data_IF_173272516405
#
_entry.id   IF_173272516405
#
_cell.length_a   1.000
_cell.length_b   1.000
_cell.length_c   1.000
_cell.angle_alpha   90.00
_cell.angle_beta   90.00
_cell.angle_gamma   90.00
#
_symmetry.space_group_name_H-M   'P 1'
#
loop_
_entity.id
_entity.type
_entity.pdbx_description
1 polymer ?
#
# COMPACT_ATOMS: atom_id res chain seq x y z
N UNK A 1 -33.08 -6.67 25.87
CA UNK A 1 -32.63 -4.94 25.53
C UNK A 1 -31.23 -5.78 24.11
N UNK A 2 -31.64 -5.93 22.93
CA UNK A 2 -30.25 -6.13 22.00
C UNK A 2 -29.19 -5.19 21.49
N UNK A 3 -28.22 -4.92 21.68
CA UNK A 3 -26.74 -4.61 21.33
C UNK A 3 -26.51 -5.56 20.17
N UNK A 4 -26.16 -5.22 18.90
CA UNK A 4 -25.54 -5.77 17.71
C UNK A 4 -25.76 -4.47 17.02
N UNK A 5 -24.32 -4.36 16.15
CA UNK A 5 -24.11 -3.79 14.90
C UNK A 5 -23.37 -2.44 15.43
N UNK A 6 -21.98 -2.34 15.66
CA UNK A 6 -20.97 -1.57 15.12
C UNK A 6 -20.32 -1.52 13.76
N UNK A 7 -20.79 -1.48 12.67
CA UNK A 7 -20.79 -1.62 11.51
C UNK A 7 -19.61 -0.92 11.13
N UNK A 8 -17.92 -1.07 11.17
CA UNK A 8 -17.08 -0.10 10.82
C UNK A 8 -16.53 -0.12 9.28
N UNK A 9 -17.22 0.93 8.61
CA UNK A 9 -17.16 0.73 6.90
C UNK A 9 -15.49 1.40 6.86
N UNK A 10 -14.41 0.38 6.73
CA UNK A 10 -13.15 1.21 6.22
C UNK A 10 -13.29 0.68 4.77
N UNK A 11 -13.52 2.21 3.93
CA UNK A 11 -13.60 2.32 2.86
C UNK A 11 -11.86 2.23 2.41
N UNK A 12 -11.10 1.40 2.15
CA UNK A 12 -10.06 1.70 1.58
C UNK A 12 -10.12 2.04 0.04
N UNK A 13 -9.95 3.37 -0.10
CA UNK A 13 -9.62 3.97 -1.57
C UNK A 13 -7.92 4.02 -1.66
N UNK A 14 -7.40 3.10 -1.80
CA UNK A 14 -6.27 3.40 -2.47
C UNK A 14 -6.03 3.38 -3.85
N UNK A 15 -6.59 4.39 -4.46
CA UNK A 15 -6.22 4.40 -5.64
C UNK A 15 -4.80 5.13 -6.18
N UNK A 16 -4.23 3.36 -6.38
CA UNK A 16 -2.91 3.29 -7.18
C UNK A 16 -3.40 3.40 -8.74
N UNK A 17 -3.55 4.63 -9.01
CA UNK A 17 -3.59 5.79 -10.52
C UNK A 17 -2.56 5.67 -10.80
N UNK A 18 -1.46 4.52 -10.94
CA UNK A 18 -0.36 4.71 -12.46
C UNK A 18 -0.73 6.00 -12.87
N UNK A 19 0.04 6.74 -13.08
CA UNK A 19 -0.18 7.65 -13.68
C UNK A 19 -0.03 7.36 -15.00
N UNK A 20 -0.86 7.49 -16.19
CA UNK A 20 -0.34 7.37 -17.43
C UNK A 20 0.94 7.87 -18.12
N UNK A 21 1.76 6.83 -18.42
CA UNK A 21 2.61 7.05 -19.52
C UNK A 21 2.76 7.71 -20.20
N UNK A 22 2.14 8.96 -20.69
CA UNK A 22 1.80 9.49 -22.40
C UNK A 22 3.14 9.57 -22.87
N UNK A 23 3.19 8.52 -23.17
CA UNK A 23 3.92 8.85 -24.51
C UNK A 23 3.79 9.50 -24.99
N UNK A 24 4.43 10.76 -25.34
CA UNK A 24 4.38 11.72 -25.98
C UNK A 24 5.35 11.76 -27.36
N UNK A 25 4.55 10.84 -28.47
CA UNK A 25 4.70 10.60 -29.48
C UNK A 25 4.96 11.99 -30.13
N UNK A 26 6.36 12.72 -29.94
CA UNK A 26 6.81 13.99 -30.43
C UNK A 26 7.32 12.75 -31.75
N UNK A 27 6.42 12.65 -32.58
CA UNK A 27 6.82 12.66 -33.83
C UNK A 27 7.04 13.30 -34.71
N UNK A 28 7.93 14.45 -34.35
CA UNK A 28 8.51 15.82 -35.45
C UNK A 28 8.35 14.78 -36.81
N UNK A 29 6.90 16.06 -37.21
CA UNK A 29 6.92 15.72 -38.75
C UNK A 29 8.09 15.64 -39.59
N UNK A 30 8.68 14.55 -40.03
CA UNK A 30 9.80 14.76 -41.12
C UNK A 30 8.85 14.45 -42.55
N UNK A 31 8.26 16.03 -42.20
CA UNK A 31 7.53 16.70 -43.38
C UNK A 31 7.65 18.02 -43.84
N UNK A 32 8.74 18.77 -43.31
CA UNK A 32 8.87 19.80 -43.73
C UNK A 32 9.46 19.73 -45.21
N UNK A 33 8.66 21.26 -45.94
CA UNK A 33 8.84 20.87 -47.16
C UNK A 33 10.44 21.27 -47.54
N UNK A 34 10.48 20.34 -48.79
CA UNK A 34 11.87 20.34 -49.89
C UNK A 34 11.91 21.62 -50.43
N UNK A 35 12.06 22.99 -49.90
CA UNK A 35 12.22 24.10 -50.13
C UNK A 35 13.14 24.57 -51.13
N UNK A 36 12.55 24.78 -52.47
CA UNK A 36 13.52 25.43 -53.37
C UNK A 36 14.90 24.61 -54.13
N UNK A 37 14.48 23.44 -54.89
CA UNK A 37 14.85 22.84 -56.06
C UNK A 37 15.28 23.83 -57.42
N UNK A 38 16.01 25.20 -57.05
CA UNK A 38 15.92 26.42 -58.06
C UNK A 38 17.84 26.05 -58.24
N UNK A 39 17.90 24.96 -59.21
CA UNK A 39 18.79 25.38 -59.96
C UNK A 39 18.48 24.36 -61.40
N UNK A 40 18.08 24.94 -62.56
CA UNK A 40 17.69 24.18 -63.66
C UNK A 40 18.17 23.57 -64.38
N UNK A 41 19.95 23.86 -64.63
CA UNK A 41 21.01 23.71 -65.35
C UNK A 41 21.92 22.84 -64.95
N UNK A 42 22.09 22.29 -63.64
CA UNK A 42 22.83 21.14 -63.17
C UNK A 42 22.45 19.37 -63.14
N UNK A 43 20.89 19.58 -62.49
CA UNK A 43 20.51 18.34 -62.56
C UNK A 43 20.15 17.69 -63.76
N UNK A 44 20.39 17.88 -65.19
CA UNK A 44 20.25 16.85 -66.22
C UNK A 44 21.67 16.81 -66.65
N UNK A 45 22.57 17.42 -66.33
CA UNK A 45 24.28 17.07 -66.75
C UNK A 45 24.40 16.51 -65.82
N UNK A 46 25.46 15.06 -66.40
CA UNK A 46 26.08 14.07 -65.72
C UNK A 46 26.76 14.67 -64.43
N UNK A 47 27.36 15.52 -64.65
CA UNK A 47 28.13 16.28 -63.82
C UNK A 47 27.55 16.45 -62.32
N UNK A 48 26.18 17.27 -62.63
CA UNK A 48 25.25 18.02 -61.58
C UNK A 48 24.92 16.49 -60.73
N UNK A 49 24.48 15.48 -61.58
CA UNK A 49 24.00 14.62 -60.83
C UNK A 49 24.73 14.03 -60.25
N UNK A 50 25.83 13.60 -60.06
CA UNK A 50 27.17 13.34 -59.07
C UNK A 50 27.31 14.11 -58.23
N UNK A 51 27.11 15.51 -58.39
CA UNK A 51 27.23 16.47 -57.38
C UNK A 51 25.92 16.31 -55.97
N UNK A 52 24.78 15.95 -56.69
CA UNK A 52 24.00 15.59 -55.85
C UNK A 52 23.64 14.40 -55.34
N UNK A 53 24.43 13.07 -55.69
CA UNK A 53 24.82 11.99 -55.25
C UNK A 53 25.59 12.21 -53.98
N UNK A 54 26.89 12.78 -54.18
CA UNK A 54 28.23 13.09 -53.51
C UNK A 54 27.51 13.94 -52.42
N UNK A 55 26.75 14.92 -52.61
CA UNK A 55 25.97 15.51 -51.09
C UNK A 55 24.77 14.54 -50.51
N UNK A 56 24.19 13.95 -51.44
CA UNK A 56 23.64 12.80 -50.50
C UNK A 56 24.19 11.72 -49.64
N UNK A 57 25.07 11.28 -50.05
CA UNK A 57 26.23 10.31 -49.69
C UNK A 57 26.66 10.90 -48.41
N UNK A 58 27.04 12.08 -48.38
CA UNK A 58 27.68 12.62 -47.35
C UNK A 58 26.78 12.91 -45.93
N UNK A 59 25.31 13.26 -46.56
CA UNK A 59 24.14 13.69 -45.69
C UNK A 59 24.03 12.19 -44.86
N UNK A 60 23.84 11.40 -45.96
CA UNK A 60 23.77 10.01 -45.24
C UNK A 60 24.45 9.23 -44.07
N UNK A 61 25.75 9.78 -44.66
CA UNK A 61 27.18 9.17 -43.85
C UNK A 61 26.79 9.67 -42.74
N UNK A 62 26.69 11.14 -42.11
CA UNK A 62 26.54 11.67 -41.31
C UNK A 62 25.18 11.26 -40.15
N UNK A 63 23.93 11.34 -40.67
CA UNK A 63 22.91 11.01 -40.31
C UNK A 63 23.44 9.50 -39.86
N UNK A 64 23.86 8.26 -40.53
CA UNK A 64 24.56 7.17 -39.88
C UNK A 64 25.45 7.11 -38.73
N UNK A 65 26.16 8.34 -38.77
CA UNK A 65 27.30 8.44 -37.62
C UNK A 65 26.17 8.81 -36.61
N UNK A 66 25.44 9.61 -36.41
CA UNK A 66 24.61 10.20 -35.53
C UNK A 66 23.65 9.01 -34.76
N UNK A 67 23.10 8.34 -35.65
CA UNK A 67 22.16 7.29 -35.26
C UNK A 67 23.01 6.67 -34.58
N UNK A 68 24.15 5.79 -35.00
CA UNK A 68 25.96 5.11 -34.26
C UNK A 68 25.73 5.33 -33.26
N UNK A 69 25.94 6.71 -32.76
CA UNK A 69 25.80 7.64 -31.41
C UNK A 69 24.67 7.41 -30.67
N UNK A 70 23.52 7.76 -31.16
CA UNK A 70 22.33 7.73 -30.19
C UNK A 70 22.25 5.59 -29.51
N UNK A 71 21.83 4.82 -30.62
CA UNK A 71 22.27 3.56 -30.54
C UNK A 71 23.08 3.33 -29.43
N UNK A 72 24.40 3.68 -29.50
CA UNK A 72 24.76 3.56 -28.63
C UNK A 72 24.96 4.15 -26.85
N UNK A 73 24.16 5.20 -26.76
CA UNK A 73 23.51 6.14 -25.66
C UNK A 73 22.40 5.56 -25.24
N UNK A 74 20.76 5.01 -26.30
CA UNK A 74 20.16 3.89 -25.92
C UNK A 74 20.63 2.54 -24.98
N UNK A 75 21.90 1.98 -25.68
CA UNK A 75 22.12 0.79 -24.85
C UNK A 75 22.49 0.50 -23.63
N UNK A 76 23.37 2.25 -22.93
CA UNK A 76 23.60 2.46 -22.00
C UNK A 76 22.82 2.73 -20.89
N UNK A 77 21.74 3.59 -21.36
CA UNK A 77 20.24 3.51 -20.71
C UNK A 77 19.42 2.56 -20.31
N UNK A 78 19.46 1.93 -21.68
CA UNK A 78 19.01 0.32 -21.09
C UNK A 78 19.66 -0.26 -20.41
N UNK A 79 20.63 -0.56 -20.46
CA UNK A 79 21.61 -1.44 -19.38
C UNK A 79 21.64 -0.77 -18.05
N UNK A 80 21.12 0.65 -17.89
CA UNK A 80 21.50 1.57 -16.07
C UNK A 80 19.33 1.11 -15.84
N UNK A 81 18.68 1.11 -16.91
CA UNK A 81 17.28 1.06 -16.13
C UNK A 81 16.79 -0.74 -15.97
N UNK A 82 17.83 -1.44 -16.51
CA UNK A 82 18.06 -2.85 -16.40
C UNK A 82 18.23 -3.09 -14.98
N UNK A 83 19.69 -2.49 -14.77
CA UNK A 83 20.16 -2.74 -13.56
C UNK A 83 19.30 -2.08 -12.10
N UNK A 84 18.54 -0.89 -12.44
CA UNK A 84 18.16 0.37 -11.52
C UNK A 84 16.67 -0.78 -11.09
N UNK A 85 15.76 -1.11 -11.76
CA UNK A 85 14.78 -2.22 -11.74
C UNK A 85 15.20 -3.50 -11.11
N UNK A 86 16.34 -4.07 -11.60
CA UNK A 86 16.66 -5.55 -10.58
C UNK A 86 16.96 -4.86 -8.70
N UNK A 87 17.87 -3.88 -9.12
CA UNK A 87 17.96 -3.03 -7.71
C UNK A 87 16.42 -2.81 -6.87
N UNK A 88 15.71 -2.31 -7.43
CA UNK A 88 14.75 -1.63 -6.46
C UNK A 88 13.68 -3.11 -6.61
N UNK A 89 13.54 -3.78 -7.33
CA UNK A 89 12.80 -5.05 -6.58
C UNK A 89 13.70 -5.82 -5.82
N UNK A 90 14.94 -6.11 -5.51
CA UNK A 90 15.49 -6.61 -4.71
C UNK A 90 15.53 -5.63 -2.90
N UNK A 91 15.71 -4.45 -3.32
CA UNK A 91 15.56 -3.53 -1.79
C UNK A 91 13.68 -3.58 -1.73
N UNK A 92 12.88 -3.62 -2.31
CA UNK A 92 11.50 -3.63 -2.26
C UNK A 92 11.44 -5.20 -1.75
N UNK A 93 11.70 -6.03 -2.32
CA UNK A 93 11.19 -7.17 -1.55
C UNK A 93 11.87 -7.51 -0.30
N UNK A 94 13.14 -7.49 -0.06
CA UNK A 94 14.03 -7.13 1.36
C UNK A 94 13.46 -6.43 2.51
N UNK A 95 12.42 -4.94 2.25
CA UNK A 95 11.96 -4.77 3.21
C UNK A 95 11.02 -4.87 3.34
N UNK A 96 10.10 -5.62 2.22
CA UNK A 96 8.53 -6.54 2.57
C UNK A 96 9.07 -7.32 3.65
N UNK A 97 10.35 -8.51 3.39
CA UNK A 97 10.15 -9.44 4.05
C UNK A 97 10.64 -9.30 5.82
N UNK A 98 11.59 -7.93 5.86
CA UNK A 98 11.62 -7.44 7.19
C UNK A 98 10.38 -7.13 8.00
N UNK A 99 9.60 -6.00 6.64
CA UNK A 99 8.26 -5.75 7.52
C UNK A 99 6.92 -7.39 8.10
N UNK A 100 6.98 -8.12 7.40
CA UNK A 100 6.55 -8.99 7.23
C UNK A 100 6.86 -9.77 8.57
N UNK A 101 8.63 -10.21 9.18
CA UNK A 101 9.16 -10.61 10.54
C UNK A 101 8.66 -9.77 11.53
N UNK A 102 8.62 -8.46 11.30
CA UNK A 102 8.65 -7.03 12.78
C UNK A 102 7.05 -7.36 12.82
N UNK A 103 6.27 -7.35 11.98
CA UNK A 103 4.78 -7.03 12.35
C UNK A 103 4.13 -9.15 12.73
N UNK A 104 4.88 -9.96 12.56
CA UNK A 104 4.67 -11.17 12.94
C UNK A 104 5.07 -11.16 14.16
N UNK A 105 6.46 -10.66 14.93
CA UNK A 105 7.05 -10.48 16.22
C UNK A 105 5.57 -9.73 17.00
N UNK A 106 5.06 -8.42 16.51
CA UNK A 106 4.75 -7.56 17.01
C UNK A 106 3.09 -8.17 17.72
N UNK A 107 2.60 -8.96 16.08
CA UNK A 107 1.19 -9.42 16.38
C UNK A 107 1.59 -10.65 17.57
N UNK A 108 2.56 -11.55 17.92
CA UNK A 108 2.71 -12.68 19.04
C UNK A 108 2.76 -11.60 19.94
N UNK A 109 3.35 -10.81 20.37
CA UNK A 109 3.55 -10.15 21.53
C UNK A 109 1.92 -9.18 22.03
N UNK A 110 0.53 -8.98 21.21
CA UNK A 110 -0.17 -8.37 21.26
C UNK A 110 -1.06 -9.43 21.53
N UNK A 111 -1.04 -10.73 21.00
CA UNK A 111 -1.76 -12.35 21.26
C UNK A 111 -1.00 -12.03 22.67
N UNK A 112 0.06 -12.29 23.12
CA UNK A 112 0.50 -12.60 24.61
C UNK A 112 -0.11 -11.88 25.59
N UNK A 113 -0.05 -10.67 25.40
CA UNK A 113 -0.73 -9.62 26.20
C UNK A 113 -2.24 -9.80 26.28
N UNK A 114 -2.65 -10.32 25.30
CA UNK A 114 -4.44 -10.20 24.89
C UNK A 114 -5.10 -11.43 26.03
N UNK A 115 -4.19 -12.52 25.67
CA UNK A 115 -4.37 -13.83 26.55
C UNK A 115 -3.72 -13.39 28.16
N UNK A 116 -2.85 -12.86 28.86
CA UNK A 116 -2.55 -12.29 29.91
C UNK A 116 -3.71 -11.43 30.23
N UNK A 117 -4.08 -10.32 29.63
CA UNK A 117 -5.37 -9.41 30.18
C UNK A 117 -6.58 -10.43 29.83
N UNK A 118 -7.39 -11.60 28.85
CA UNK A 118 -8.40 -12.55 29.20
C UNK A 118 -8.07 -13.03 31.00
N UNK A 119 -7.10 -13.37 31.09
CA UNK A 119 -6.86 -14.35 32.16
C UNK A 119 -7.34 -13.41 33.56
N UNK A 120 -6.92 -12.09 33.49
CA UNK A 120 -6.86 -11.41 34.71
C UNK A 120 -7.94 -10.77 35.00
N UNK A 121 -9.03 -10.44 33.15
CA UNK A 121 -10.42 -10.19 33.42
C UNK A 121 -11.40 -11.50 34.22
N UNK A 122 -11.21 -12.51 33.39
CA UNK A 122 -11.37 -13.87 34.25
C UNK A 122 -11.35 -13.99 35.51
N UNK A 123 -10.45 -14.13 35.91
CA UNK A 123 -10.22 -13.83 37.74
C UNK A 123 -10.95 -13.10 38.32
N UNK A 124 -10.97 -11.83 37.75
CA UNK A 124 -11.75 -10.60 38.60
C UNK A 124 -13.64 -10.46 38.66
N UNK A 125 -13.76 -11.72 37.11
CA UNK A 125 -15.07 -12.02 37.12
C UNK A 125 -15.40 -13.36 38.35
N UNK A 126 -14.86 -13.88 38.44
CA UNK A 126 -14.44 -15.02 39.41
C UNK A 126 -14.86 -15.12 40.36
N UNK A 127 -13.85 -13.71 40.87
CA UNK A 127 -14.21 -13.04 42.48
C UNK A 127 -15.11 -12.53 42.66
N UNK A 128 -15.92 -11.85 41.61
CA UNK A 128 -17.21 -11.01 41.77
C UNK A 128 -18.11 -11.95 42.09
N UNK A 129 -18.47 -12.87 41.06
CA UNK A 129 -19.12 -13.89 41.28
C UNK A 129 -19.68 -14.66 42.60
N UNK A 130 -18.32 -14.76 43.39
CA UNK A 130 -18.03 -15.22 44.79
C UNK A 130 -18.06 -14.29 45.56
N UNK A 131 -18.50 -12.67 45.50
CA UNK A 131 -18.65 -12.14 46.57
C UNK A 131 -19.96 -11.88 46.28
N UNK A 132 -20.72 -11.89 45.16
CA UNK A 132 -22.12 -12.01 44.93
C UNK A 132 -22.77 -13.15 45.71
N UNK A 133 -22.54 -14.12 45.46
CA UNK A 133 -22.81 -15.20 46.41
C UNK A 133 -22.64 -15.15 48.05
N UNK A 134 -21.70 -14.72 48.33
CA UNK A 134 -21.10 -14.28 49.97
C UNK A 134 -22.61 -12.94 50.42
N UNK A 135 -22.01 -12.52 50.04
CA UNK A 135 -23.31 -10.82 49.76
C UNK A 135 -24.94 -11.69 50.14
N UNK A 136 -25.50 -12.14 48.98
CA UNK A 136 -26.86 -13.22 48.74
C UNK A 136 -26.79 -13.96 49.69
N UNK A 137 -26.02 -14.59 50.56
CA UNK A 137 -25.44 -15.38 51.92
C UNK A 137 -26.50 -14.42 52.93
N UNK A 138 -25.60 -13.60 53.06
CA UNK A 138 -25.67 -12.84 54.40
C UNK A 138 -26.50 -12.33 54.05
N UNK A 139 -27.76 -11.47 52.98
CA UNK A 139 -29.00 -11.12 53.26
C UNK A 139 -29.97 -11.83 53.12
N UNK A 140 -29.86 -13.03 52.77
CA UNK A 140 -31.01 -14.35 52.96
C UNK A 140 -30.51 -14.06 54.86
N UNK A 141 -29.40 -14.52 55.44
CA UNK A 141 -29.65 -14.61 57.12
C UNK A 141 -30.07 -13.46 57.90
N UNK A 142 -29.70 -12.47 57.24
CA UNK A 142 -30.31 -10.95 57.76
C UNK A 142 -32.20 -10.94 57.52
N UNK A 143 -32.74 -11.54 56.62
CA UNK A 143 -34.07 -11.62 56.18
C UNK A 143 -34.71 -12.09 57.36
N UNK A 144 -33.99 -13.94 57.86
CA UNK A 144 -34.60 -14.30 59.05
C UNK A 144 -34.37 -14.25 59.85
N UNK A 145 -33.47 -13.27 60.20
CA UNK A 145 -33.50 -12.46 61.62
C UNK A 145 -34.44 -11.31 61.66
N UNK A 146 -34.57 -10.68 60.77
CA UNK A 146 -35.98 -9.85 60.66
C UNK A 146 -37.25 -10.70 61.25
N UNK A 147 -37.31 -10.88 60.30
CA UNK A 147 -38.46 -12.40 60.37
C UNK A 147 -38.74 -12.80 61.70
N UNK A 148 -37.73 -13.25 61.96
CA UNK A 148 -37.38 -13.57 63.68
C UNK A 148 -37.95 -12.25 64.93
N UNK A 149 -37.26 -10.91 64.88
CA UNK A 149 -37.32 -10.60 65.11
C UNK A 149 -38.94 -10.16 65.53
N UNK A 150 -39.45 -9.87 64.33
CA UNK A 150 -40.99 -9.35 64.01
C UNK A 150 -41.73 -10.41 64.87
N UNK A 151 -41.55 -12.02 64.46
CA UNK A 151 -42.45 -12.96 65.68
C UNK A 151 -42.10 -12.52 66.74
N UNK A 152 -40.87 -11.89 67.03
CA UNK A 152 -40.76 -12.20 68.70
C UNK A 152 -41.74 -10.82 69.39
N UNK A 153 -41.11 -9.56 68.45
CA UNK A 153 -42.30 -8.73 69.13
C UNK A 153 -43.63 -8.58 68.84
N UNK A 154 -44.26 -9.60 67.98
CA UNK A 154 -45.64 -9.32 67.65
C UNK A 154 -46.19 -10.57 69.25
N UNK A 155 -45.23 -11.13 69.56
CA UNK A 155 -45.78 -12.09 70.59
C UNK A 155 -45.31 -11.26 71.74
N UNK A 156 -44.55 -10.52 72.09
CA UNK A 156 -44.77 -9.35 73.43
C UNK A 156 -45.45 -8.62 73.30
N UNK A 157 -46.66 -7.97 72.47
CA UNK A 157 -47.56 -7.38 72.17
C UNK A 157 -48.93 -7.79 72.85
N UNK A 158 -48.98 -9.02 73.09
CA UNK A 158 -50.19 -9.93 73.83
C UNK A 158 -50.30 -10.36 74.92
N UNK A 159 -49.04 -9.96 75.56
CA UNK A 159 -49.14 -10.06 77.21
C UNK A 159 -49.08 -8.30 77.92
#
# INVERSE_FOLDING_TARGET
MSMSQTGISRQTNRSNRVEDMVYNNNSQSIGGPVSNWGTSNQTTTIKGRIGILEELVRTVSTELETHRKELKDLIKDKNIIENLLVKKMHDTHSVLANEILRLDDENRRHINYMDQEENRVQGLIGKMSLDSKALGQTLTQIDKRITELEFQLGNTEQN
#
